data_IF_961642641254
#
_entry.id   IF_961642641254
#
_cell.length_a   1.000
_cell.length_b   1.000
_cell.length_c   1.000
_cell.angle_alpha   90.00
_cell.angle_beta   90.00
_cell.angle_gamma   90.00
#
_symmetry.space_group_name_H-M   'P 1'
#
loop_
_entity.id
_entity.type
_entity.pdbx_description
1 polymer ?
#
# COMPACT_ATOMS: atom_id res chain seq x y z
N UNK A 1 -5.17 28.97 -2.07
CA UNK A 1 -4.01 27.99 -0.91
C UNK A 1 -5.28 27.35 -0.31
N UNK A 2 -4.81 25.80 -1.02
CA UNK A 2 -6.18 24.74 -0.34
C UNK A 2 -6.47 24.65 1.36
N UNK A 3 -7.01 24.38 1.47
CA UNK A 3 -7.46 24.45 2.98
C UNK A 3 -6.48 23.24 3.81
N UNK A 4 -6.17 23.65 4.76
CA UNK A 4 -5.19 22.43 5.32
C UNK A 4 -5.51 21.30 5.46
N UNK A 5 -5.33 20.28 4.89
CA UNK A 5 -5.87 18.82 5.21
C UNK A 5 -4.79 18.51 5.93
N UNK A 6 -5.01 17.84 6.72
CA UNK A 6 -4.49 17.35 7.94
C UNK A 6 -3.29 16.21 7.13
N UNK A 7 -2.32 16.45 6.75
CA UNK A 7 -1.31 15.48 5.93
C UNK A 7 -1.02 14.42 7.18
N UNK A 8 -1.00 14.18 8.16
CA UNK A 8 -1.17 13.14 8.96
C UNK A 8 -2.05 12.08 8.88
N UNK A 9 -3.07 12.98 8.68
CA UNK A 9 -4.55 11.33 8.04
C UNK A 9 -3.98 10.92 6.84
N UNK A 10 -3.76 11.65 6.28
CA UNK A 10 -3.09 10.94 4.91
C UNK A 10 -1.73 9.77 5.15
N UNK A 11 -1.09 10.06 5.38
CA UNK A 11 0.46 9.52 5.91
C UNK A 11 -0.69 8.08 6.88
N UNK A 12 -1.17 8.13 7.91
CA UNK A 12 -1.57 7.17 8.73
C UNK A 12 -3.13 6.53 7.68
N UNK A 13 -3.63 7.20 6.95
CA UNK A 13 -4.38 6.59 6.00
C UNK A 13 -3.53 5.47 5.23
N UNK A 14 -2.33 5.57 4.48
CA UNK A 14 -1.78 5.13 3.47
C UNK A 14 -1.14 4.17 4.42
N UNK A 15 -0.37 4.37 5.70
CA UNK A 15 0.48 3.77 6.60
C UNK A 15 -0.46 2.16 6.59
N UNK A 16 -1.56 2.33 7.34
CA UNK A 16 -2.84 1.69 7.48
C UNK A 16 -3.26 0.73 6.57
N UNK A 17 -2.87 1.15 4.88
CA UNK A 17 -3.12 0.34 4.08
C UNK A 17 -2.00 -0.56 3.47
N UNK A 18 -0.92 -0.02 3.69
CA UNK A 18 0.60 -0.62 3.29
C UNK A 18 0.46 -1.67 3.82
N UNK A 19 0.26 -1.71 5.74
CA UNK A 19 0.83 -2.93 6.60
C UNK A 19 0.18 -3.71 5.82
N UNK A 20 -1.24 -4.00 6.28
CA UNK A 20 -2.17 -5.30 5.99
C UNK A 20 -2.16 -6.00 4.48
N UNK A 21 -1.47 -5.21 3.54
CA UNK A 21 -1.36 -5.41 2.19
C UNK A 21 0.40 -5.95 1.98
N UNK A 22 1.34 -5.95 2.86
CA UNK A 22 2.60 -6.30 2.88
C UNK A 22 1.84 -7.98 3.61
N UNK A 23 1.35 -7.85 5.03
CA UNK A 23 1.50 -9.08 5.45
C UNK A 23 0.89 -9.66 4.98
N UNK A 24 -0.49 -9.71 4.03
CA UNK A 24 -1.13 -10.57 2.63
C UNK A 24 0.45 -10.77 2.11
N UNK A 25 0.81 -10.01 0.91
CA UNK A 25 1.83 -9.82 0.41
C UNK A 25 3.11 -11.13 0.21
N UNK A 26 3.50 -10.90 1.64
CA UNK A 26 4.82 -11.76 2.07
C UNK A 26 4.26 -13.16 2.36
N UNK A 27 3.33 -13.84 3.12
CA UNK A 27 3.60 -15.20 2.96
C UNK A 27 2.68 -16.18 1.81
N UNK A 28 2.01 -15.35 0.80
CA UNK A 28 2.38 -15.51 -1.21
C UNK A 28 3.43 -15.78 -1.49
N UNK A 29 3.99 -14.67 -2.06
CA UNK A 29 5.34 -14.46 -2.64
C UNK A 29 6.67 -15.29 -1.88
N UNK A 30 6.60 -15.02 -0.90
CA UNK A 30 7.83 -16.01 -0.05
C UNK A 30 7.70 -17.10 -0.33
N UNK A 31 6.74 -18.36 -0.14
CA UNK A 31 6.69 -19.59 -0.07
C UNK A 31 6.68 -19.94 -1.99
N UNK A 32 6.66 -18.99 -2.73
CA UNK A 32 6.25 -18.82 -4.32
C UNK A 32 7.77 -19.08 -5.05
N UNK A 33 8.72 -18.11 -3.97
CA UNK A 33 9.92 -17.98 -4.52
C UNK A 33 11.30 -18.48 -3.62
N UNK A 34 10.88 -20.14 -2.90
CA UNK A 34 11.92 -20.52 -2.28
C UNK A 34 12.92 -20.62 -3.39
N UNK A 35 14.48 -20.73 -3.04
CA UNK A 35 15.46 -20.94 -3.42
C UNK A 35 15.87 -19.65 -4.62
N UNK A 36 15.11 -18.40 -5.13
CA UNK A 36 15.40 -17.16 -5.43
C UNK A 36 16.14 -16.62 -4.97
N UNK A 37 17.13 -15.60 -5.93
CA UNK A 37 17.89 -14.59 -5.59
C UNK A 37 17.33 -13.46 -4.88
N UNK A 38 17.73 -13.08 -3.52
CA UNK A 38 16.74 -12.07 -3.21
C UNK A 38 16.59 -10.75 -3.76
N UNK A 39 17.12 -10.25 -4.74
CA UNK A 39 16.44 -9.31 -6.19
C UNK A 39 15.51 -9.48 -6.55
N UNK A 40 15.24 -10.54 -7.02
CA UNK A 40 13.96 -11.09 -7.66
C UNK A 40 13.00 -11.66 -6.82
N UNK A 41 13.36 -11.76 -5.72
CA UNK A 41 12.05 -11.95 -4.90
C UNK A 41 11.13 -10.38 -4.67
N UNK A 42 12.46 -9.17 -4.27
CA UNK A 42 12.19 -7.71 -4.09
C UNK A 42 11.71 -7.51 -5.06
N UNK A 43 11.92 -7.59 -6.34
CA UNK A 43 11.12 -7.05 -7.56
C UNK A 43 9.67 -7.94 -7.70
N UNK A 44 9.66 -9.05 -7.73
CA UNK A 44 8.23 -10.03 -7.55
C UNK A 44 7.23 -8.74 -6.27
N UNK A 45 7.23 -8.43 -5.71
CA UNK A 45 7.04 -8.03 -3.97
C UNK A 45 6.95 -6.70 -4.55
N UNK A 46 7.59 -5.79 -5.08
CA UNK A 46 7.29 -4.76 -5.54
C UNK A 46 6.58 -4.39 -6.50
N UNK A 47 6.49 -5.84 -7.76
CA UNK A 47 5.93 -5.49 -9.13
C UNK A 47 4.53 -6.26 -9.02
N UNK A 48 4.11 -6.72 -7.14
CA UNK A 48 2.71 -6.69 -6.73
C UNK A 48 2.15 -5.57 -6.07
N UNK A 49 3.04 -5.37 -4.94
CA UNK A 49 2.73 -4.26 -3.73
C UNK A 49 1.89 -2.67 -5.01
N UNK A 50 3.31 -2.05 -5.67
CA UNK A 50 2.97 -0.92 -6.53
C UNK A 50 1.47 -1.06 -7.35
N UNK A 51 1.20 -2.06 -8.40
CA UNK A 51 0.25 -1.60 -9.04
C UNK A 51 -1.23 -2.35 -7.74
N UNK A 52 -0.95 -2.84 -6.86
CA UNK A 52 -2.09 -3.13 -5.88
C UNK A 52 -2.04 -1.69 -4.80
N UNK A 53 -1.16 -1.06 -4.55
CA UNK A 53 -1.46 0.41 -4.24
C UNK A 53 -1.82 1.12 -5.21
N UNK A 54 -1.83 1.39 -6.32
CA UNK A 54 -2.08 2.06 -7.65
C UNK A 54 -3.48 1.99 -7.25
N UNK A 55 -4.16 1.25 -7.45
CA UNK A 55 -5.29 0.68 -7.56
C UNK A 55 -6.32 0.45 -6.53
N UNK A 56 -5.70 0.35 -5.46
CA UNK A 56 -6.50 1.06 -3.90
C UNK A 56 -6.29 2.21 -3.31
N UNK A 57 -5.06 2.59 -3.23
CA UNK A 57 -5.22 4.15 -2.83
C UNK A 57 -6.05 4.56 -3.39
N UNK A 58 -6.35 4.97 -4.17
CA UNK A 58 -7.48 6.12 -5.19
C UNK A 58 -8.40 5.83 -4.45
N UNK A 59 -8.95 4.53 -4.68
CA UNK A 59 -10.42 4.38 -4.38
C UNK A 59 -10.56 4.39 -2.18
N UNK A 60 -9.73 4.13 -2.15
CA UNK A 60 -9.43 4.45 -0.42
C UNK A 60 -9.34 5.55 0.16
N UNK A 61 -8.94 6.78 -0.84
CA UNK A 61 -8.58 8.07 -0.50
C UNK A 61 -10.00 8.97 -1.54
N UNK A 62 -10.85 8.15 -2.17
CA UNK A 62 -12.28 8.48 -2.45
C UNK A 62 -12.78 8.12 -1.00
N UNK A 63 -13.08 7.02 -0.69
CA UNK A 63 -13.77 6.48 0.39
C UNK A 63 -13.50 7.39 1.90
N UNK A 64 -12.36 7.59 1.76
CA UNK A 64 -12.17 8.58 3.47
C UNK A 64 -12.16 10.01 2.98
N UNK A 65 -12.43 10.29 1.55
CA UNK A 65 -11.95 11.34 1.29
C UNK A 65 -13.43 12.81 2.92
N UNK A 66 -14.70 12.08 2.50
CA UNK A 66 -15.46 12.87 3.61
C UNK A 66 -14.88 12.63 5.11
N UNK A 67 -14.11 11.99 5.56
CA UNK A 67 -13.94 11.92 6.82
C UNK A 67 -12.41 12.42 6.67
N UNK A 68 -11.36 12.92 6.06
CA UNK A 68 -10.30 13.30 5.41
C UNK A 68 -10.53 15.07 5.42
N UNK A 69 -11.81 14.99 4.92
CA UNK A 69 -12.24 16.84 4.44
C UNK A 69 -12.96 17.27 5.58
N UNK A 70 -13.41 16.58 6.61
CA UNK A 70 -13.72 16.86 8.32
C UNK A 70 -12.98 16.83 9.48
#
# INVERSE_FOLDING_TARGET
>A
MQPGFKKWKMILLNWAFVYPVINVIIPVVFPLTEGWPLPLRTLLLTGILVPTMAVVLPRLHRTFAGWLAK
#
